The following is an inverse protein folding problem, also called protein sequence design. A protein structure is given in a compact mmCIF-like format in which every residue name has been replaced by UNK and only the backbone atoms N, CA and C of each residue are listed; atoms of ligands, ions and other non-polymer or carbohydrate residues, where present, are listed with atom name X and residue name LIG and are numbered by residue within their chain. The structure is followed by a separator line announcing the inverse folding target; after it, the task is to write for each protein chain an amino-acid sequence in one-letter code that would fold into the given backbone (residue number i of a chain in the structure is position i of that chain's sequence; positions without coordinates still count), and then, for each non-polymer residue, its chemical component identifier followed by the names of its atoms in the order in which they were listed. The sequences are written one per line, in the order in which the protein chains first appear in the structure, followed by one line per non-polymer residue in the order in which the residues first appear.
data_IF_365198836757
#
_entry.id   IF_365198836757
#
_cell.length_a   1.000
_cell.length_b   1.000
_cell.length_c   1.000
_cell.angle_alpha   90.00
_cell.angle_beta   90.00
_cell.angle_gamma   90.00
#
_symmetry.space_group_name_H-M   'P 1'
#
loop_
_entity.id
_entity.type
_entity.pdbx_description
1 polymer ?
#
# COMPACT_ATOMS: atom_id res chain seq x y z
N UNK A 1 -32.35 9.41 13.46
CA UNK A 1 -31.08 9.48 14.13
C UNK A 1 -30.52 10.56 14.35
N UNK A 2 -29.59 11.46 13.79
CA UNK A 2 -29.18 12.45 13.48
C UNK A 2 -30.17 13.90 13.94
N UNK A 3 -30.97 13.77 14.17
CA UNK A 3 -31.99 14.61 14.11
C UNK A 3 -32.83 14.68 15.59
N UNK A 4 -32.76 13.51 15.81
CA UNK A 4 -33.14 13.05 17.29
C UNK A 4 -31.88 13.68 18.25
N UNK A 5 -30.76 13.06 17.81
CA UNK A 5 -29.52 13.62 18.97
C UNK A 5 -29.30 14.95 18.78
N UNK A 6 -29.35 16.08 17.86
CA UNK A 6 -29.90 17.15 17.98
C UNK A 6 -30.43 17.92 18.92
N UNK A 7 -31.36 17.24 18.96
CA UNK A 7 -32.73 17.47 20.26
C UNK A 7 -32.67 17.56 20.92
N UNK A 8 -32.22 15.85 21.31
CA UNK A 8 -31.44 15.49 22.56
C UNK A 8 -30.58 16.70 23.46
N UNK A 9 -29.43 17.05 22.36
CA UNK A 9 -28.26 17.57 22.80
C UNK A 9 -27.89 19.03 23.20
N UNK A 10 -29.61 19.28 22.20
CA UNK A 10 -30.24 20.84 22.51
C UNK A 10 -30.99 21.24 23.95
N UNK A 11 -31.79 20.08 24.25
CA UNK A 11 -32.69 19.72 25.47
C UNK A 11 -31.24 19.54 26.97
N UNK A 12 -30.31 18.83 26.59
CA UNK A 12 -29.45 18.54 27.75
C UNK A 12 -28.51 19.64 28.23
N UNK A 13 -28.39 20.11 27.17
CA UNK A 13 -27.53 21.37 26.97
C UNK A 13 -27.75 22.59 26.98
N UNK A 14 -29.40 22.77 26.90
CA UNK A 14 -29.96 24.33 26.78
C UNK A 14 -29.04 25.16 25.72
N UNK A 15 -28.80 24.89 24.58
CA UNK A 15 -28.09 25.35 23.95
C UNK A 15 -28.55 24.93 22.22
N UNK A 16 -28.20 26.39 21.63
CA UNK A 16 -28.95 25.91 20.15
C UNK A 16 -28.00 25.54 19.13
N UNK A 17 -28.08 24.73 18.48
CA UNK A 17 -27.10 24.16 17.59
C UNK A 17 -27.18 24.78 16.11
N UNK A 18 -26.55 24.70 15.01
CA UNK A 18 -26.35 25.62 13.72
C UNK A 18 -27.14 23.76 12.64
N UNK A 19 -27.56 24.14 11.86
CA UNK A 19 -28.04 22.58 11.10
C UNK A 19 -27.28 22.30 10.24
N UNK A 20 -26.02 22.59 10.01
CA UNK A 20 -25.30 22.13 9.97
C UNK A 20 -24.55 21.06 10.68
N UNK A 21 -25.23 21.04 12.56
CA UNK A 21 -24.84 19.25 13.41
C UNK A 21 -25.19 18.20 12.30
N UNK A 22 -26.34 18.65 12.15
CA UNK A 22 -26.91 17.22 11.47
C UNK A 22 -26.15 16.83 10.56
N UNK A 23 -25.32 17.31 9.77
CA UNK A 23 -24.55 17.05 8.41
C UNK A 23 -23.29 16.55 9.16
N UNK A 24 -22.50 17.21 9.64
CA UNK A 24 -21.27 17.40 10.36
C UNK A 24 -21.48 15.63 11.77
N UNK A 25 -22.39 15.55 12.66
CA UNK A 25 -22.61 14.45 13.09
C UNK A 25 -22.81 13.27 12.17
N UNK A 26 -23.46 13.59 10.88
CA UNK A 26 -24.27 12.02 9.96
C UNK A 26 -22.60 12.06 9.41
N UNK A 27 -22.33 12.52 9.00
CA UNK A 27 -20.86 12.46 8.34
C UNK A 27 -19.96 11.49 8.94
N UNK A 28 -19.80 12.14 10.80
CA UNK A 28 -18.81 11.45 11.40
C UNK A 28 -19.28 10.02 11.12
N UNK A 29 -20.40 10.18 11.70
CA UNK A 29 -20.80 8.43 12.28
C UNK A 29 -20.47 7.61 11.08
N UNK A 30 -20.77 8.03 9.86
CA UNK A 30 -20.45 7.26 8.68
C UNK A 30 -19.33 7.13 8.41
N UNK A 31 -18.17 8.16 8.74
CA UNK A 31 -16.88 7.84 8.73
C UNK A 31 -16.51 7.22 10.00
N UNK A 32 -16.85 6.98 11.07
CA UNK A 32 -16.76 6.15 11.87
C UNK A 32 -17.00 4.56 11.81
N UNK A 33 -18.39 4.33 10.95
CA UNK A 33 -18.55 3.08 10.96
C UNK A 33 -17.87 2.35 9.95
N UNK A 34 -17.11 3.03 8.62
CA UNK A 34 -16.01 2.38 7.64
C UNK A 34 -14.87 2.27 8.25
N UNK A 35 -13.92 2.96 9.59
CA UNK A 35 -12.69 2.69 10.07
C UNK A 35 -13.32 1.76 10.72
N UNK A 36 -14.02 1.63 11.71
CA UNK A 36 -14.78 0.07 12.42
C UNK A 36 -14.72 -0.71 11.54
N UNK A 37 -15.63 -1.08 10.20
CA UNK A 37 -15.11 -2.23 9.04
C UNK A 37 -14.10 -2.53 8.99
N UNK A 38 -12.97 -1.85 8.58
CA UNK A 38 -11.61 -2.07 8.24
C UNK A 38 -10.50 -2.40 8.81
N UNK A 39 -11.33 -2.53 10.11
CA UNK A 39 -10.10 -2.39 11.79
C UNK A 39 -8.73 -1.41 11.65
N UNK A 40 -9.39 -0.33 10.92
CA UNK A 40 -8.03 0.97 11.23
C UNK A 40 -7.98 1.46 12.68
N UNK A 41 -6.58 0.96 13.03
CA UNK A 41 -6.01 1.59 14.26
C UNK A 41 -6.56 2.81 14.70
N UNK A 42 -7.18 3.40 15.68
CA UNK A 42 -7.27 4.48 15.94
C UNK A 42 -6.45 5.02 16.55
N UNK A 43 -5.68 6.43 16.12
CA UNK A 43 -4.67 7.14 16.76
C UNK A 43 -5.04 7.56 18.04
N UNK A 44 -4.67 7.39 19.31
CA UNK A 44 -5.10 7.94 20.83
C UNK A 44 -4.89 9.47 20.65
N UNK A 45 -6.01 9.90 21.40
CA UNK A 45 -6.28 11.59 21.31
C UNK A 45 -5.16 12.48 21.72
N UNK A 46 -4.35 13.42 21.03
CA UNK A 46 -3.48 14.42 21.21
C UNK A 46 -4.10 14.70 23.06
N UNK A 47 -3.01 15.32 23.36
CA UNK A 47 -2.96 16.05 25.02
C UNK A 47 -3.79 16.96 24.73
N UNK A 48 -3.76 17.86 23.81
CA UNK A 48 -4.98 19.22 23.65
C UNK A 48 -6.42 18.95 23.33
N UNK A 49 -7.03 17.17 22.87
CA UNK A 49 -7.88 17.12 22.93
C UNK A 49 -8.31 16.49 24.08
N UNK A 50 -7.74 16.22 24.91
CA UNK A 50 -7.92 15.65 26.15
C UNK A 50 -8.24 16.61 27.14
N UNK A 51 -7.79 17.94 26.96
CA UNK A 51 -7.32 18.97 27.84
C UNK A 51 -8.56 19.75 27.23
N UNK A 52 -9.01 20.29 26.06
CA UNK A 52 -10.18 20.53 25.67
C UNK A 52 -11.25 19.58 26.09
N UNK A 53 -11.33 18.24 26.05
CA UNK A 53 -12.64 17.68 26.64
C UNK A 53 -12.68 17.40 28.09
N UNK A 54 -11.63 17.86 28.97
CA UNK A 54 -11.72 18.02 30.46
C UNK A 54 -12.44 18.97 30.46
N UNK A 55 -11.90 20.41 29.71
CA UNK A 55 -12.77 21.63 30.20
C UNK A 55 -14.10 21.85 29.87
N UNK A 56 -14.85 20.90 29.39
CA UNK A 56 -15.89 21.14 28.66
C UNK A 56 -16.86 19.84 29.48
N UNK A 57 -16.92 19.45 30.81
CA UNK A 57 -17.85 18.41 31.24
C UNK A 57 -19.10 18.17 31.07
N UNK A 58 -19.78 19.46 30.81
CA UNK A 58 -21.51 19.01 30.12
C UNK A 58 -21.45 18.65 29.01
N UNK A 59 -20.63 19.10 28.25
CA UNK A 59 -20.73 18.42 26.37
C UNK A 59 -20.16 17.24 26.71
N UNK A 60 -19.15 16.66 27.93
CA UNK A 60 -19.06 15.49 27.57
C UNK A 60 -19.61 14.55 27.90
N UNK A 61 -20.58 14.85 28.89
CA UNK A 61 -21.67 14.27 29.66
C UNK A 61 -22.85 13.63 28.63
N UNK A 62 -22.85 15.06 27.89
CA UNK A 62 -24.06 14.56 26.88
C UNK A 62 -23.50 13.75 25.51
N UNK A 63 -22.17 13.90 25.00
CA UNK A 63 -21.15 12.92 24.45
C UNK A 63 -21.53 11.44 24.39
N UNK A 64 -21.35 11.26 25.88
CA UNK A 64 -21.48 9.78 26.11
C UNK A 64 -22.84 9.09 25.96
N UNK A 65 -24.13 9.77 26.43
CA UNK A 65 -25.28 9.94 25.90
C UNK A 65 -25.25 9.90 24.37
N UNK A 66 -25.02 10.53 24.08
CA UNK A 66 -25.34 10.55 22.33
C UNK A 66 -24.63 9.18 22.04
N UNK A 67 -22.46 8.67 21.98
CA UNK A 67 -22.71 7.83 22.01
C UNK A 67 -23.47 6.31 21.85
N UNK A 68 -24.05 6.32 23.52
CA UNK A 68 -24.96 5.28 23.99
C UNK A 68 -25.69 4.72 23.03
N UNK A 69 -26.78 5.84 23.06
CA UNK A 69 -27.94 5.68 21.54
C UNK A 69 -27.38 5.66 20.23
N UNK A 70 -26.26 5.82 20.10
CA UNK A 70 -25.52 5.20 18.72
C UNK A 70 -24.74 3.80 18.85
N UNK A 71 -24.69 2.94 19.40
CA UNK A 71 -24.00 2.05 19.87
C UNK A 71 -25.81 1.32 20.38
N UNK A 72 -26.74 1.61 20.70
CA UNK A 72 -27.79 0.58 20.75
C UNK A 72 -28.71 0.94 19.41
N UNK A 73 -28.21 1.09 18.40
CA UNK A 73 -29.02 1.82 17.28
C UNK A 73 -28.25 0.97 16.54
N UNK A 74 -26.96 1.35 16.36
CA UNK A 74 -26.45 0.57 15.38
C UNK A 74 -25.40 -0.75 15.19
N UNK A 75 -25.37 -1.38 16.80
CA UNK A 75 -25.65 -2.16 17.09
C UNK A 75 -23.81 -2.29 17.35
N UNK A 76 -22.85 -1.34 17.54
CA UNK A 76 -21.41 -1.24 17.30
C UNK A 76 -20.86 -0.80 18.59
N UNK A 77 -19.37 -0.92 18.96
CA UNK A 77 -18.82 -0.22 20.03
C UNK A 77 -17.94 0.77 19.67
N UNK A 78 -18.68 2.24 20.39
CA UNK A 78 -18.04 3.21 20.43
C UNK A 78 -16.72 3.75 20.94
N UNK A 79 -15.61 3.73 20.82
CA UNK A 79 -13.99 4.15 21.58
C UNK A 79 -14.03 5.25 22.29
N UNK A 80 -13.14 5.53 23.33
CA UNK A 80 -13.25 6.37 24.23
C UNK A 80 -13.11 7.87 23.34
N UNK A 81 -11.72 7.78 22.31
CA UNK A 81 -11.89 8.79 21.09
C UNK A 81 -12.73 8.95 20.17
N UNK A 82 -13.74 8.28 20.25
CA UNK A 82 -14.99 8.58 19.39
C UNK A 82 -15.67 9.84 20.34
N UNK A 83 -15.87 9.41 21.31
CA UNK A 83 -16.57 10.47 22.46
C UNK A 83 -15.85 11.28 22.67
N UNK A 84 -14.30 11.71 22.83
CA UNK A 84 -13.72 12.83 22.59
C UNK A 84 -14.07 13.53 21.98
N UNK A 85 -14.07 12.79 20.28
CA UNK A 85 -14.62 13.72 19.22
C UNK A 85 -15.84 14.16 19.34
N UNK A 86 -16.78 13.11 19.50
CA UNK A 86 -18.53 13.83 19.74
C UNK A 86 -18.29 14.56 20.63
N UNK A 87 -17.67 14.86 22.09
CA UNK A 87 -17.15 16.33 22.97
C UNK A 87 -16.94 17.15 21.81
N UNK A 88 -15.93 17.48 21.07
CA UNK A 88 -15.62 18.65 20.35
C UNK A 88 -16.33 18.92 19.38
N UNK A 89 -17.61 18.48 19.05
CA UNK A 89 -18.23 18.37 17.62
C UNK A 89 -19.26 18.90 18.56
N UNK A 90 -19.93 19.15 19.25
CA UNK A 90 -21.18 18.99 20.43
C UNK A 90 -20.69 20.28 20.94
N UNK A 91 -19.35 20.98 20.83
CA UNK A 91 -19.10 22.04 21.84
C UNK A 91 -18.98 22.98 20.40
N UNK A 92 -18.14 22.52 19.34
CA UNK A 92 -17.57 23.53 18.06
C UNK A 92 -19.18 24.22 16.93
N UNK A 93 -20.19 23.42 17.50
CA UNK A 93 -21.24 23.28 16.61
C UNK A 93 -22.14 24.16 17.02
N UNK A 94 -22.29 24.75 18.39
CA UNK A 94 -22.82 25.69 19.36
C UNK A 94 -23.04 26.74 18.95
N UNK A 95 -23.72 27.81 18.05
CA UNK A 95 -23.97 28.88 17.77
C UNK A 95 -23.61 29.92 18.58
N UNK A 96 -22.91 30.03 19.76
CA UNK A 96 -21.90 31.46 20.24
C UNK A 96 -20.83 30.93 20.13
N UNK A 97 -20.57 29.76 20.01
CA UNK A 97 -18.89 29.21 19.98
C UNK A 97 -17.76 28.82 18.65
N UNK A 98 -18.30 30.17 17.66
CA UNK A 98 -16.97 30.26 16.33
C UNK A 98 -15.85 30.27 16.84
N UNK A 99 -15.07 29.38 16.78
CA UNK A 99 -13.77 29.42 17.07
C UNK A 99 -13.23 30.28 16.51
N UNK A 100 -11.88 31.77 17.10
CA UNK A 100 -11.36 32.58 16.82
C UNK A 100 -10.31 31.83 15.91
N UNK A 101 -9.93 30.94 16.30
CA UNK A 101 -8.47 30.24 15.37
C UNK A 101 -9.20 29.37 14.83
N UNK A 102 -8.69 28.76 13.69
CA UNK A 102 -8.54 27.69 12.85
C UNK A 102 -8.14 27.63 11.54
N UNK A 103 -7.79 26.28 11.18
CA UNK A 103 -7.10 26.14 9.75
C UNK A 103 -7.75 27.05 8.53
N UNK A 104 -7.30 27.18 7.93
CA UNK A 104 -8.00 27.84 6.65
C UNK A 104 -7.95 26.64 5.70
N UNK A 105 -9.21 27.08 4.40
CA UNK A 105 -9.00 26.05 3.50
C UNK A 105 -9.15 27.09 2.14
N UNK A 106 -8.22 26.68 0.91
CA UNK A 106 -7.93 27.37 0.10
C UNK A 106 -8.10 26.22 -1.22
N UNK A 107 -9.58 26.59 -2.00
CA UNK A 107 -9.33 25.66 -2.89
C UNK A 107 -9.34 26.03 -4.71
N UNK A 108 -7.94 26.11 -5.10
CA UNK A 108 -7.91 26.35 -6.57
C UNK A 108 -8.11 25.43 -7.97
N UNK A 109 -8.43 25.41 -8.56
CA UNK A 109 -9.10 24.43 -9.72
C UNK A 109 -8.47 25.65 -11.19
N UNK A 110 -8.50 24.49 -12.26
CA UNK A 110 -8.37 25.33 -13.71
C UNK A 110 -10.25 24.89 -13.95
N UNK A 111 -10.54 25.77 -14.66
CA UNK A 111 -11.97 25.91 -15.61
C UNK A 111 -12.48 27.37 -14.39
N UNK A 112 -13.91 27.39 -14.91
CA UNK A 112 -14.53 28.63 -14.57
C UNK A 112 -15.38 28.78 -13.18
N UNK A 113 -15.45 27.77 -12.85
CA UNK A 113 -16.66 27.35 -11.58
C UNK A 113 -16.15 25.84 -11.00
N UNK A 114 -15.11 25.29 -11.07
CA UNK A 114 -14.97 23.51 -10.49
C UNK A 114 -14.80 24.50 -9.30
N UNK A 115 -13.72 25.23 -8.50
CA UNK A 115 -13.33 25.44 -6.78
C UNK A 115 -14.85 25.85 -6.43
N UNK A 116 -15.18 27.09 -6.83
CA UNK A 116 -16.36 28.14 -6.42
C UNK A 116 -17.44 26.95 -6.18
N UNK A 117 -17.78 26.11 -7.35
CA UNK A 117 -19.30 25.07 -7.40
C UNK A 117 -18.78 24.49 -6.40
N UNK A 118 -17.93 24.06 -5.89
CA UNK A 118 -17.24 22.33 -5.20
C UNK A 118 -17.68 23.13 -3.26
N UNK A 119 -16.77 24.83 -3.34
CA UNK A 119 -16.99 25.39 -1.89
C UNK A 119 -18.94 25.87 -1.90
N UNK A 120 -19.19 26.05 -3.01
CA UNK A 120 -20.62 26.34 -2.24
C UNK A 120 -21.69 25.25 -2.30
N UNK A 121 -21.21 24.04 -2.76
CA UNK A 121 -21.80 22.72 -2.13
C UNK A 121 -21.80 22.71 -0.69
N UNK A 122 -20.29 23.03 0.01
CA UNK A 122 -19.76 22.63 1.29
C UNK A 122 -20.82 23.53 2.32
N UNK A 123 -20.24 24.66 1.60
CA UNK A 123 -21.04 25.90 2.62
C UNK A 123 -22.28 25.56 2.57
N UNK A 124 -23.07 25.36 1.74
CA UNK A 124 -24.91 24.94 2.24
C UNK A 124 -24.39 23.93 2.85
N UNK A 125 -23.82 22.85 2.84
CA UNK A 125 -23.87 21.60 3.91
C UNK A 125 -23.31 22.12 5.28
N UNK A 126 -22.69 22.47 5.18
CA UNK A 126 -21.34 22.85 6.45
C UNK A 126 -21.54 23.75 7.37
N UNK A 127 -22.06 24.93 6.63
CA UNK A 127 -22.12 26.29 6.64
C UNK A 127 -21.03 27.21 7.00
N UNK A 128 -19.22 26.39 6.62
CA UNK A 128 -18.30 26.61 6.63
C UNK A 128 -18.27 28.08 6.44
N UNK A 129 -17.24 28.91 6.95
CA UNK A 129 -17.00 30.15 6.71
C UNK A 129 -15.76 30.49 6.51
N UNK A 130 -14.33 29.91 6.45
CA UNK A 130 -13.58 29.79 5.91
C UNK A 130 -12.64 28.64 5.61
N UNK A 131 -13.38 29.16 4.23
CA UNK A 131 -13.19 28.39 2.76
C UNK A 131 -13.35 29.25 1.58
N UNK A 132 -12.21 29.60 0.63
CA UNK A 132 -11.88 30.04 -0.50
C UNK A 132 -11.71 29.30 -1.67
N UNK A 133 -12.58 29.88 -2.48
CA UNK A 133 -12.06 28.96 -4.31
C UNK A 133 -11.37 30.27 -5.29
N UNK A 134 -10.94 29.67 -5.74
CA UNK A 134 -9.92 30.21 -7.33
C UNK A 134 -9.94 29.49 -8.51
N UNK A 135 -10.75 30.17 -9.07
CA UNK A 135 -11.41 29.14 -10.32
C UNK A 135 -10.21 29.94 -11.76
N UNK A 136 -9.32 29.22 -11.85
CA UNK A 136 -7.97 29.72 -12.65
C UNK A 136 -8.59 29.23 -14.21
N UNK A 137 -8.89 30.15 -15.09
CA UNK A 137 -9.13 30.29 -16.75
C UNK A 137 -7.85 30.05 -17.11
N UNK A 138 -8.36 28.78 -18.38
CA UNK A 138 -7.13 28.44 -18.87
C UNK A 138 -6.07 29.42 -19.74
N UNK A 139 -6.60 30.60 -19.83
CA UNK A 139 -6.09 31.42 -20.41
C UNK A 139 -5.39 32.04 -19.62
N UNK A 140 -4.90 31.94 -18.42
CA UNK A 140 -4.21 32.84 -17.10
C UNK A 140 -2.70 32.29 -16.81
N UNK A 141 -2.16 32.78 -16.83
CA UNK A 141 -0.32 32.55 -16.31
C UNK A 141 -0.59 31.98 -14.70
N UNK A 142 0.22 31.16 -14.78
CA UNK A 142 0.51 30.63 -13.35
C UNK A 142 1.10 31.82 -12.29
N UNK A 143 2.09 32.48 -13.06
CA UNK A 143 2.27 33.80 -12.30
C UNK A 143 1.72 34.27 -11.63
N UNK A 144 0.24 34.68 -12.17
CA UNK A 144 -0.87 35.57 -11.86
C UNK A 144 -1.91 34.86 -11.04
N UNK A 145 -1.96 33.40 -11.14
CA UNK A 145 -2.62 32.51 -10.36
C UNK A 145 -2.04 32.71 -8.39
N UNK A 146 -0.46 32.31 -8.83
CA UNK A 146 0.38 32.60 -7.29
C UNK A 146 -0.27 33.58 -6.69
N UNK A 147 0.02 34.55 -7.30
CA UNK A 147 -0.28 35.99 -6.80
C UNK A 147 -1.77 35.70 -6.16
N UNK A 148 -2.31 35.73 -6.67
CA UNK A 148 -3.90 35.43 -5.97
C UNK A 148 -4.21 34.76 -4.90
N UNK A 149 -3.46 33.10 -5.48
CA UNK A 149 -3.55 32.17 -4.03
C UNK A 149 -3.32 32.75 -3.43
N UNK A 150 -1.99 33.56 -3.28
CA UNK A 150 -0.89 33.74 -1.69
C UNK A 150 -1.95 34.80 -0.81
N UNK A 151 -2.57 35.66 -1.82
CA UNK A 151 -3.47 36.90 -1.06
C UNK A 151 -4.69 35.55 -0.07
N UNK A 152 -5.41 35.00 -1.11
CA UNK A 152 -6.27 34.12 -0.64
C UNK A 152 -5.97 33.44 0.72
N UNK A 153 -4.10 32.95 0.55
CA UNK A 153 -3.92 32.05 1.88
C UNK A 153 -3.77 32.97 3.28
N UNK A 154 -3.27 34.07 2.80
CA UNK A 154 -3.28 35.39 4.03
C UNK A 154 -4.66 35.59 4.74
N UNK A 155 -5.78 35.86 3.98
CA UNK A 155 -7.22 36.06 4.35
C UNK A 155 -7.77 34.71 4.94
N UNK A 156 -7.45 33.66 4.59
CA UNK A 156 -7.63 32.60 5.14
C UNK A 156 -7.42 31.67 6.64
N UNK A 157 -5.61 32.31 6.90
CA UNK A 157 -4.96 31.90 7.72
C UNK A 157 -5.35 32.63 8.79
N UNK A 158 -6.12 31.97 9.83
CA UNK A 158 -6.57 32.57 11.26
C UNK A 158 -5.49 32.20 12.23
N UNK A 159 -4.20 31.58 12.43
CA UNK A 159 -3.41 31.16 13.38
C UNK A 159 -2.78 29.74 13.52
N UNK A 160 -3.94 28.54 12.41
CA UNK A 160 -3.32 27.41 12.52
C UNK A 160 -2.69 27.31 11.22
N UNK A 161 -2.95 27.49 10.04
CA UNK A 161 -1.91 27.69 8.58
C UNK A 161 -3.24 27.37 8.04
N UNK A 162 -3.15 27.23 6.32
CA UNK A 162 -3.78 26.65 5.69
C UNK A 162 -3.49 25.47 4.83
N UNK A 163 -4.75 25.09 4.02
CA UNK A 163 -4.75 23.66 3.86
C UNK A 163 -5.36 23.96 2.25
N UNK A 164 -4.42 24.32 1.33
CA UNK A 164 -4.59 24.27 -0.14
C UNK A 164 -4.48 22.86 -0.77
N UNK A 165 -6.22 22.89 -1.69
CA UNK A 165 -6.64 21.63 -2.02
C UNK A 165 -6.80 22.05 -3.74
N UNK A 166 -6.05 21.24 -4.32
CA UNK A 166 -5.73 21.73 -5.89
C UNK A 166 -6.30 20.58 -6.65
N UNK A 167 -6.47 20.98 -8.04
CA UNK A 167 -6.80 19.67 -8.68
C UNK A 167 -5.57 19.20 -9.18
N UNK A 168 -4.89 20.16 -10.05
CA UNK A 168 -3.32 19.81 -11.11
C UNK A 168 -2.13 20.62 -11.40
N UNK A 169 -1.37 20.33 -12.04
CA UNK A 169 -0.53 21.50 -12.62
C UNK A 169 0.36 22.09 -11.87
N UNK A 170 0.66 23.17 -12.05
CA UNK A 170 1.29 24.13 -11.64
C UNK A 170 1.21 24.61 -10.28
N UNK A 171 -0.32 24.64 -10.16
CA UNK A 171 -0.76 25.33 -8.47
C UNK A 171 -0.84 23.98 -7.38
N UNK A 172 0.05 23.15 -7.75
CA UNK A 172 0.35 21.85 -6.57
C UNK A 172 1.58 22.24 -5.60
N UNK A 173 2.54 22.81 -6.43
CA UNK A 173 3.63 23.80 -5.89
C UNK A 173 3.52 24.98 -5.77
N UNK A 174 2.26 25.44 -5.30
CA UNK A 174 2.30 26.79 -4.89
C UNK A 174 2.99 26.81 -3.20
N UNK A 175 1.97 25.77 -2.70
CA UNK A 175 2.10 26.00 -1.25
C UNK A 175 3.32 25.87 -0.29
N UNK A 176 3.92 25.54 -0.77
CA UNK A 176 6.02 25.39 0.08
C UNK A 176 6.21 26.44 -0.43
N UNK A 177 5.89 26.93 -1.48
CA UNK A 177 6.91 28.73 -1.81
C UNK A 177 6.01 30.01 -1.15
N UNK A 178 4.68 29.72 -1.12
CA UNK A 178 4.07 30.51 -0.27
C UNK A 178 4.41 30.54 1.74
N UNK A 179 4.10 29.41 1.86
CA UNK A 179 4.96 29.11 3.54
C UNK A 179 6.14 29.65 3.43
N UNK A 180 7.34 29.23 2.45
CA UNK A 180 8.45 30.07 2.94
C UNK A 180 8.74 31.43 2.49
N UNK A 181 7.69 31.97 1.94
CA UNK A 181 7.32 33.57 1.43
C UNK A 181 7.10 34.36 2.54
N UNK A 182 5.76 33.74 3.17
CA UNK A 182 4.73 34.34 4.13
C UNK A 182 5.23 34.19 5.68
N UNK A 183 5.80 32.68 5.71
CA UNK A 183 5.97 32.25 7.25
C UNK A 183 4.45 31.56 7.39
N UNK A 184 3.25 31.37 6.91
CA UNK A 184 2.47 30.44 7.10
C UNK A 184 2.77 28.93 6.79
N UNK A 185 2.25 28.44 7.56
CA UNK A 185 2.12 26.67 7.39
C UNK A 185 1.12 26.38 6.33
N UNK A 186 1.61 26.07 5.17
CA UNK A 186 0.49 25.34 4.23
C UNK A 186 0.53 24.10 3.82
N UNK A 187 -0.35 23.09 3.93
CA UNK A 187 -0.23 21.87 3.04
C UNK A 187 -1.32 21.96 1.92
N UNK A 188 -0.47 20.90 0.28
CA UNK A 188 -0.97 20.73 -0.50
C UNK A 188 -1.68 19.40 -0.13
N UNK A 189 -2.95 19.43 -1.18
CA UNK A 189 -3.46 18.15 -1.20
C UNK A 189 -3.75 18.04 -2.67
N UNK A 190 -3.85 17.28 -3.86
CA UNK A 190 -3.95 17.01 -5.05
C UNK A 190 -5.51 16.85 -5.35
N UNK A 191 -5.39 16.80 -6.71
CA UNK A 191 -6.44 15.94 -6.90
C UNK A 191 -7.95 15.84 -6.02
N UNK A 192 -8.12 17.12 -5.44
CA UNK A 192 -9.11 17.65 -5.29
C UNK A 192 -10.81 16.98 -5.70
N UNK A 193 -11.60 16.72 -5.17
CA UNK A 193 -13.31 16.54 -5.18
C UNK A 193 -13.91 17.15 -4.11
N UNK A 194 -15.26 16.93 -4.33
CA UNK A 194 -16.40 17.48 -3.19
C UNK A 194 -16.30 16.67 -2.45
N UNK A 195 -16.14 15.31 -2.60
CA UNK A 195 -15.77 13.97 -0.77
C UNK A 195 -14.53 14.76 -0.03
N UNK A 196 -13.52 15.32 -0.81
CA UNK A 196 -12.39 15.16 -0.50
C UNK A 196 -12.96 16.51 0.45
N UNK A 197 -13.33 17.66 -0.22
CA UNK A 197 -12.84 19.34 0.43
C UNK A 197 -14.12 19.00 1.05
N UNK A 198 -15.44 17.82 1.29
CA UNK A 198 -15.99 18.08 2.47
C UNK A 198 -15.65 17.38 3.88
N UNK A 199 -14.76 16.63 3.53
CA UNK A 199 -13.72 15.90 4.55
C UNK A 199 -13.11 16.63 5.15
N UNK A 200 -12.13 17.89 4.53
CA UNK A 200 -11.41 18.62 4.87
C UNK A 200 -12.09 19.56 5.88
N UNK A 201 -13.24 20.40 5.24
CA UNK A 201 -14.32 21.03 5.85
C UNK A 201 -14.63 20.77 7.47
N UNK A 202 -15.25 19.18 7.43
CA UNK A 202 -15.30 18.75 8.38
C UNK A 202 -14.82 18.58 9.70
N UNK A 203 -13.45 18.35 9.36
CA UNK A 203 -12.32 18.16 10.46
C UNK A 203 -11.49 19.71 11.24
N UNK A 204 -11.12 20.68 9.88
CA UNK A 204 -11.14 22.26 9.69
C UNK A 204 -11.69 22.85 11.11
N UNK A 205 -13.42 22.35 10.80
CA UNK A 205 -14.12 23.09 11.95
C UNK A 205 -13.95 22.91 13.22
N UNK A 206 -13.25 21.57 13.33
CA UNK A 206 -13.10 21.48 15.18
C UNK A 206 -12.15 22.25 15.67
N UNK A 207 -11.56 22.33 16.88
CA UNK A 207 -10.74 23.19 17.71
C UNK A 207 -9.34 21.89 17.83
N UNK A 208 -8.48 22.40 18.14
CA UNK A 208 -7.19 22.17 18.39
C UNK A 208 -6.74 21.20 17.03
N UNK A 209 -7.49 20.90 16.37
CA UNK A 209 -6.41 20.05 15.01
C UNK A 209 -5.47 20.59 14.43
N UNK A 210 -4.63 19.55 14.23
CA UNK A 210 -3.09 19.63 13.69
C UNK A 210 -2.87 19.73 12.10
N UNK A 211 -2.87 20.87 11.24
CA UNK A 211 -2.76 20.74 10.24
C UNK A 211 -2.22 19.36 9.12
N UNK A 212 -0.57 18.90 10.24
CA UNK A 212 -0.39 17.95 9.41
C UNK A 212 -0.93 16.75 9.58
N UNK A 213 -1.57 16.66 10.75
CA UNK A 213 -2.65 15.51 10.62
C UNK A 213 -4.00 15.51 9.88
N UNK A 214 -4.54 16.41 10.07
CA UNK A 214 -5.46 16.73 8.27
C UNK A 214 -5.40 16.34 7.48
N UNK A 215 -4.05 17.11 7.26
CA UNK A 215 -3.19 16.46 5.73
C UNK A 215 -2.62 15.27 5.31
N UNK A 216 -2.18 14.32 6.17
CA UNK A 216 -2.37 13.11 6.39
C UNK A 216 -3.62 12.55 6.24
N UNK A 217 -4.33 12.52 7.03
CA UNK A 217 -5.65 11.81 7.19
C UNK A 217 -6.58 11.99 5.65
N UNK A 218 -6.29 13.12 4.97
CA UNK A 218 -7.10 13.09 3.67
C UNK A 218 -6.00 12.39 2.80
N UNK A 219 -5.06 11.93 2.79
CA UNK A 219 -4.35 11.06 1.72
C UNK A 219 -5.00 9.74 1.83
N UNK A 220 -5.39 9.41 3.17
CA UNK A 220 -6.01 7.96 3.27
C UNK A 220 -7.80 7.78 3.18
N UNK A 221 -8.25 9.14 2.88
CA UNK A 221 -9.78 9.04 2.63
C UNK A 221 -10.24 8.84 1.60
N UNK A 222 -11.08 7.75 1.62
CA UNK A 222 -11.61 7.16 0.74
C UNK A 222 -12.70 7.30 0.19
N UNK A 223 -13.58 8.02 0.51
CA UNK A 223 -14.79 8.45 0.47
C UNK A 223 -15.98 8.05 1.60
N UNK A 224 -17.46 8.43 1.59
CA UNK A 224 -18.67 7.99 2.60
C UNK A 224 -19.68 6.97 2.17
N UNK A 225 -18.88 5.90 1.11
CA UNK A 225 -19.94 5.22 0.85
C UNK A 225 -19.11 4.05 1.90
N UNK A 226 -20.47 3.04 1.91
CA UNK A 226 -20.38 2.03 2.94
C UNK A 226 -20.18 0.83 1.92
N UNK A 227 -20.92 0.99 0.84
CA UNK A 227 -19.74 0.08 -0.49
C UNK A 227 -18.40 0.09 -0.65
N UNK A 228 -18.01 -0.94 -0.21
CA UNK A 228 -16.54 -0.98 -1.22
C UNK A 228 -16.11 -0.90 -2.38
N UNK A 229 -16.10 -0.27 -3.24
CA UNK A 229 -15.67 0.15 -4.50
C UNK A 229 -15.56 -1.42 -5.00
N UNK A 230 -16.48 -1.86 -5.92
CA UNK A 230 -17.13 -3.13 -6.03
C UNK A 230 -15.65 -3.95 -7.02
N UNK A 231 -14.12 -3.20 -7.00
CA UNK A 231 -13.10 -3.75 -6.90
C UNK A 231 -12.58 -4.28 -6.54
N UNK A 232 -12.95 -3.52 -4.53
CA UNK A 232 -12.38 -3.95 -3.22
C UNK A 232 -12.83 -5.15 -2.82
N UNK A 233 -13.65 -6.19 -3.61
CA UNK A 233 -14.55 -7.34 -2.95
C UNK A 233 -14.28 -8.47 -3.63
N UNK A 234 -12.83 -8.36 -3.82
CA UNK A 234 -12.06 -9.70 -4.17
C UNK A 234 -11.12 -10.03 -3.40
N UNK A 235 -10.63 -9.50 -1.64
CA UNK A 235 -10.30 -9.87 -1.22
C UNK A 235 -10.63 -9.06 0.50
N UNK A 236 -11.66 -9.52 0.70
CA UNK A 236 -11.98 -9.71 1.90
C UNK A 236 -10.90 -10.99 2.70
N UNK A 237 -9.97 -10.61 3.63
CA UNK A 237 -9.45 -11.26 4.18
C UNK A 237 -10.08 -12.00 5.19
N UNK A 238 -10.51 -13.03 5.29
CA UNK A 238 -11.15 -14.00 6.22
C UNK A 238 -10.65 -13.94 7.33
N UNK A 239 -11.17 -12.54 8.24
CA UNK A 239 -10.61 -12.19 9.42
C UNK A 239 -10.10 -13.57 10.63
N UNK A 240 -11.02 -14.28 10.17
CA UNK A 240 -10.88 -15.83 11.28
C UNK A 240 -9.26 -16.87 10.69
N UNK A 241 -9.09 -16.28 9.81
CA UNK A 241 -7.86 -17.20 8.83
C UNK A 241 -6.62 -16.84 9.04
N UNK A 242 -5.29 -17.42 9.52
CA UNK A 242 -3.98 -16.90 9.81
C UNK A 242 -3.51 -16.00 8.23
N UNK A 243 -3.07 -15.28 8.14
CA UNK A 243 -2.21 -14.63 7.21
C UNK A 243 -1.33 -15.22 6.52
N UNK A 244 -0.78 -15.66 5.42
CA UNK A 244 0.13 -16.33 4.79
C UNK A 244 0.78 -15.62 3.43
N UNK A 245 1.65 -15.70 3.61
CA UNK A 245 2.56 -15.63 1.96
C UNK A 245 3.30 -16.63 1.85
N UNK A 246 2.76 -17.09 0.20
CA UNK A 246 3.21 -18.48 -0.50
C UNK A 246 4.63 -17.88 -1.38
N UNK A 247 5.86 -18.50 -0.88
CA UNK A 247 6.84 -18.30 -2.11
C UNK A 247 7.12 -19.35 -2.60
N UNK A 248 6.91 -19.10 -4.30
CA UNK A 248 7.70 -20.20 -5.57
C UNK A 248 8.31 -20.55 -6.24
N UNK A 249 9.19 -21.43 -6.07
CA UNK A 249 10.38 -22.19 -6.93
C UNK A 249 10.06 -22.95 -7.45
N UNK A 250 11.34 -23.69 -8.53
CA UNK A 250 10.87 -24.89 -8.60
C UNK A 250 10.96 -26.26 -8.26
N UNK A 251 11.61 -26.20 -6.69
CA UNK A 251 12.34 -27.10 -6.02
C UNK A 251 11.36 -26.76 -4.78
N UNK A 252 10.79 -25.87 -4.17
CA UNK A 252 10.43 -25.08 -3.19
C UNK A 252 11.56 -25.57 -2.12
N UNK A 253 12.95 -25.64 -2.59
CA UNK A 253 14.01 -26.05 -1.50
C UNK A 253 15.11 -24.97 -2.22
N UNK A 254 16.13 -24.37 -0.92
CA UNK A 254 17.47 -23.21 -1.89
C UNK A 254 16.91 -22.11 -1.91
N UNK A 255 16.60 -21.72 -3.11
CA UNK A 255 16.07 -20.59 -3.28
C UNK A 255 14.50 -19.81 -2.71
N UNK A 256 13.64 -20.70 -2.50
CA UNK A 256 12.71 -20.63 -2.00
C UNK A 256 12.62 -20.00 -0.69
N UNK A 257 14.13 -20.58 0.11
CA UNK A 257 14.33 -20.43 1.58
C UNK A 257 14.96 -19.23 1.85
N UNK A 258 15.88 -18.89 0.90
CA UNK A 258 16.48 -17.27 0.60
C UNK A 258 15.51 -16.49 0.12
N UNK A 259 14.27 -16.30 -0.32
CA UNK A 259 13.08 -15.41 -0.60
C UNK A 259 12.39 -15.70 0.92
N UNK A 260 12.69 -16.82 1.88
CA UNK A 260 11.11 -16.55 3.11
C UNK A 260 12.68 -16.11 3.78
N UNK A 261 13.37 -16.05 4.02
CA UNK A 261 14.43 -15.37 4.99
C UNK A 261 14.51 -14.09 4.72
N UNK A 262 14.39 -13.72 3.14
CA UNK A 262 14.54 -11.74 2.76
C UNK A 262 13.21 -11.53 3.53
N UNK A 263 11.93 -12.21 3.25
CA UNK A 263 10.71 -11.95 3.88
C UNK A 263 10.65 -11.78 4.92
N UNK A 264 10.84 -12.87 6.17
CA UNK A 264 11.40 -12.91 7.43
C UNK A 264 11.98 -11.36 8.07
N UNK A 265 13.29 -11.05 6.99
CA UNK A 265 13.76 -10.35 7.18
C UNK A 265 13.45 -8.16 7.32
N UNK A 266 12.55 -8.16 5.97
CA UNK A 266 11.56 -7.08 5.83
C UNK A 266 10.44 -7.17 6.98
N UNK A 267 9.72 -8.40 7.32
CA UNK A 267 9.30 -8.14 8.08
C UNK A 267 9.37 -7.81 9.61
N UNK A 268 10.74 -8.55 10.11
CA UNK A 268 11.08 -8.08 11.16
C UNK A 268 11.06 -6.44 12.04
N UNK A 269 10.87 -5.71 10.66
CA UNK A 269 10.11 -4.28 11.02
C UNK A 269 8.84 -3.76 11.44
N UNK A 270 8.13 -4.79 11.32
CA UNK A 270 6.59 -4.92 11.85
C UNK A 270 6.92 -5.57 13.24
N UNK A 271 5.85 -4.79 14.08
CA UNK A 271 5.59 -5.44 15.77
C UNK A 271 4.44 -6.17 15.16
N UNK A 272 3.33 -6.21 14.85
CA UNK A 272 2.07 -6.61 14.85
C UNK A 272 1.60 -7.42 14.14
N UNK A 273 2.31 -8.29 13.18
CA UNK A 273 1.27 -9.09 11.62
C UNK A 273 2.42 -10.48 12.21
N UNK A 274 1.81 -11.45 12.83
CA UNK A 274 2.14 -13.14 12.85
C UNK A 274 1.99 -13.82 11.34
N UNK A 275 2.34 -13.00 10.24
CA UNK A 275 2.49 -13.82 8.78
C UNK A 275 3.15 -15.03 8.59
N UNK A 276 2.76 -16.00 8.42
CA UNK A 276 3.07 -17.37 8.00
C UNK A 276 3.69 -17.28 6.84
N UNK A 277 5.39 -17.62 6.01
CA UNK A 277 5.57 -17.44 4.90
C UNK A 277 5.78 -19.48 4.42
N UNK A 278 5.18 -19.96 3.57
CA UNK A 278 4.96 -21.17 3.57
C UNK A 278 6.03 -21.22 1.46
N UNK A 279 6.69 -22.14 1.79
CA UNK A 279 7.74 -22.63 0.47
C UNK A 279 6.82 -23.40 -0.50
N UNK A 280 6.71 -23.72 -1.15
CA UNK A 280 6.69 -24.50 -2.35
C UNK A 280 7.36 -24.98 -3.49
N UNK A 281 6.74 -26.06 -4.45
CA UNK A 281 7.43 -26.18 -5.82
C UNK A 281 6.77 -25.73 -6.43
N UNK A 282 6.64 -25.28 -7.79
CA UNK A 282 5.94 -24.82 -9.19
C UNK A 282 5.19 -25.63 -9.52
N UNK A 283 5.25 -27.24 -9.85
CA UNK A 283 4.58 -27.84 -10.05
C UNK A 283 3.17 -28.31 -8.75
N UNK A 284 3.63 -28.31 -7.82
CA UNK A 284 2.75 -28.34 -6.63
C UNK A 284 1.99 -26.39 -6.12
N UNK A 285 2.62 -25.90 -6.56
CA UNK A 285 1.71 -24.34 -6.31
C UNK A 285 0.22 -24.08 -6.43
N UNK A 286 -0.50 -24.73 -7.63
CA UNK A 286 -1.60 -24.80 -7.58
C UNK A 286 -2.57 -25.75 -6.60
N UNK A 287 -2.04 -26.87 -6.59
CA UNK A 287 -2.77 -27.45 -5.41
C UNK A 287 -2.28 -27.16 -3.84
N UNK A 288 -1.16 -26.53 -3.29
CA UNK A 288 -0.80 -25.89 -2.53
C UNK A 288 -1.66 -24.34 -2.04
N UNK A 289 -1.86 -23.70 -2.81
CA UNK A 289 -3.41 -22.80 -3.09
C UNK A 289 -4.54 -22.70 -2.82
N UNK A 290 -4.70 -24.21 -3.34
CA UNK A 290 -6.22 -24.46 -3.02
C UNK A 290 -6.37 -24.88 -1.68
N UNK A 291 -5.31 -25.76 -1.19
CA UNK A 291 -5.49 -25.86 -0.07
C UNK A 291 -5.19 -25.07 1.15
N UNK A 292 -4.51 -24.23 1.32
CA UNK A 292 -3.96 -23.17 2.23
C UNK A 292 -5.22 -22.56 1.80
N UNK A 293 -5.91 -21.88 0.45
CA UNK A 293 -7.08 -21.09 1.13
C UNK A 293 -8.36 -21.15 1.39
N UNK A 294 -8.54 -23.25 2.17
CA UNK A 294 -9.42 -23.53 2.72
C UNK A 294 -8.96 -22.91 4.46
N UNK A 295 -7.80 -22.91 5.30
CA UNK A 295 -7.39 -22.30 6.33
C UNK A 295 -6.99 -21.74 6.70
N UNK A 296 -6.08 -20.89 5.61
CA UNK A 296 -5.72 -19.22 5.73
C UNK A 296 -5.92 -18.53 4.48
N UNK A 297 -5.32 -17.13 5.17
CA UNK A 297 -5.92 -16.06 4.12
C UNK A 297 -4.39 -15.84 3.41
N UNK A 298 -4.62 -16.19 2.01
CA UNK A 298 -2.92 -15.70 1.54
C UNK A 298 -2.99 -14.12 0.72
N UNK A 299 -2.06 -13.86 1.42
CA UNK A 299 -2.06 -12.25 1.45
C UNK A 299 -1.08 -12.18 -0.25
N UNK A 300 0.03 -13.15 -0.22
CA UNK A 300 0.48 -12.41 -1.25
C UNK A 300 0.96 -14.15 -2.00
N UNK A 301 1.62 -13.95 -3.30
CA UNK A 301 2.92 -14.92 -3.66
C UNK A 301 3.62 -14.43 -3.87
N UNK A 302 4.97 -15.17 -4.12
CA UNK A 302 6.30 -14.14 -4.58
C UNK A 302 6.60 -15.47 -5.42
N UNK A 303 7.20 -15.40 -6.83
CA UNK A 303 7.95 -16.02 -7.51
C UNK A 303 8.40 -15.50 -8.75
N UNK A 304 8.29 -16.15 -9.75
CA UNK A 304 8.48 -16.21 -11.35
C UNK A 304 7.61 -15.74 -11.83
N UNK A 305 6.65 -16.13 -11.53
CA UNK A 305 5.30 -15.82 -12.33
C UNK A 305 3.75 -16.40 -11.08
N UNK A 306 3.11 -15.57 -12.02
CA UNK A 306 1.85 -15.41 -10.70
C UNK A 306 0.97 -16.93 -10.65
N UNK A 307 0.93 -17.61 -9.82
CA UNK A 307 0.03 -19.26 -9.36
C UNK A 307 -1.24 -18.60 -10.41
N UNK A 308 -2.23 -17.60 -9.61
CA UNK A 308 -3.20 -17.26 -10.19
C UNK A 308 -3.25 -15.73 -10.01
N UNK A 309 -4.62 -15.54 -10.75
CA UNK A 309 -4.85 -14.04 -11.44
C UNK A 309 -5.67 -12.79 -10.01
N UNK A 310 -6.34 -14.30 -9.12
CA UNK A 310 -7.20 -13.67 -8.25
C UNK A 310 -5.86 -13.61 -7.05
N UNK A 311 -5.08 -13.96 -6.59
CA UNK A 311 -3.81 -13.20 -5.63
C UNK A 311 -2.74 -12.17 -5.97
N UNK A 312 -2.88 -11.23 -4.97
CA UNK A 312 -1.32 -10.75 -5.31
C UNK A 312 0.19 -11.32 -5.47
N UNK A 313 0.82 -10.72 -6.64
CA UNK A 313 1.89 -11.57 -6.88
C UNK A 313 3.02 -11.02 -6.64
N UNK A 314 4.22 -10.79 -6.22
CA UNK A 314 5.68 -9.93 -5.97
C UNK A 314 6.34 -10.98 -6.71
N UNK A 315 7.43 -10.60 -7.64
CA UNK A 315 8.34 -10.60 -8.46
C UNK A 315 9.31 -11.02 -7.47
N UNK A 316 10.48 -11.71 -8.05
CA UNK A 316 11.53 -12.00 -6.87
C UNK A 316 12.86 -10.75 -7.35
N UNK A 317 12.72 -9.19 -8.01
CA UNK A 317 13.11 -8.75 -8.25
C UNK A 317 13.06 -7.63 -7.07
N UNK A 318 11.55 -7.77 -7.20
CA UNK A 318 10.71 -7.20 -6.00
C UNK A 318 10.76 -6.89 -4.44
N UNK A 319 10.71 -8.51 -4.37
CA UNK A 319 10.97 -8.64 -3.03
C UNK A 319 12.85 -8.54 -2.48
N UNK A 320 13.04 -8.51 -3.40
CA UNK A 320 14.87 -8.54 -3.39
C UNK A 320 15.92 -6.83 -3.57
N UNK A 321 14.53 -6.24 -4.29
CA UNK A 321 14.52 -4.74 -4.12
C UNK A 321 14.91 -3.79 -2.98
N UNK A 322 15.99 -2.73 -2.85
CA UNK A 322 15.92 -1.63 -1.88
C UNK A 322 14.40 -1.48 -1.51
N UNK A 323 13.64 -1.43 -2.34
CA UNK A 323 12.04 -1.05 -1.65
C UNK A 323 11.15 -1.95 -1.47
N UNK A 324 11.58 -3.29 -0.96
CA UNK A 324 10.43 -3.65 -0.84
C UNK A 324 10.24 -4.03 0.31
N UNK A 325 10.33 -3.38 1.24
CA UNK A 325 10.09 -3.12 2.69
C UNK A 325 8.35 -2.56 2.26
N UNK A 326 8.12 -1.29 1.37
CA UNK A 326 7.51 -0.44 1.56
C UNK A 326 6.25 -1.17 0.25
N UNK A 327 6.62 -2.33 -0.79
CA UNK A 327 6.04 -2.84 -1.69
C UNK A 327 5.16 -4.22 -1.06
N UNK A 328 6.36 -4.19 0.04
CA UNK A 328 5.54 -5.66 1.06
C UNK A 328 4.05 -4.82 1.85
N UNK A 329 4.79 -3.85 2.41
CA UNK A 329 3.52 -3.28 3.35
C UNK A 329 2.12 -2.43 2.55
N UNK A 330 2.84 -2.00 1.09
CA UNK A 330 1.09 -2.14 0.54
C UNK A 330 0.43 -2.96 -0.01
N UNK A 331 0.86 -3.97 0.00
CA UNK A 331 -0.04 -5.12 -0.41
C UNK A 331 -0.47 -5.86 0.74
N UNK A 332 0.02 -5.93 2.18
CA UNK A 332 -0.38 -6.02 3.09
C UNK A 332 -1.49 -5.30 3.69
N UNK A 333 -1.33 -3.88 3.83
CA UNK A 333 -2.01 -2.98 4.00
C UNK A 333 -3.38 -2.75 2.90
N UNK A 334 -3.38 -3.13 2.16
CA UNK A 334 -4.36 -3.11 1.31
C UNK A 334 -4.34 -1.75 0.37
N UNK A 335 -3.27 -1.05 0.18
CA UNK A 335 -3.20 0.32 -0.15
C UNK A 335 -2.69 0.06 -1.06
N UNK A 336 -3.09 1.31 -2.35
CA UNK A 336 -3.33 1.11 -3.74
C UNK A 336 -1.58 0.71 -3.94
N UNK A 337 -1.64 -0.42 -5.24
CA UNK A 337 -0.41 -0.52 -5.81
C UNK A 337 0.08 0.53 -6.57
N UNK A 338 0.61 1.79 -6.08
CA UNK A 338 1.19 2.52 -6.99
C UNK A 338 2.18 1.75 -8.10
N UNK A 339 1.98 2.46 -9.15
CA UNK A 339 3.35 1.59 -10.32
C UNK A 339 4.77 2.30 -9.32
N UNK A 340 5.30 1.53 -8.49
CA UNK A 340 6.87 0.85 -7.95
C UNK A 340 7.41 1.02 -9.05
N UNK A 341 8.47 1.55 -9.35
CA UNK A 341 9.35 2.03 -10.44
C UNK A 341 10.01 0.12 -10.31
N UNK A 342 9.44 -0.41 -11.38
CA UNK A 342 9.99 -2.28 -11.43
C UNK A 342 11.92 -1.66 -11.71
N UNK A 343 12.69 -2.30 -10.88
CA UNK A 343 14.07 -2.47 -11.61
C UNK A 343 13.78 -2.39 -12.94
N UNK A 344 14.08 -1.57 -13.85
CA UNK A 344 14.57 -1.40 -14.69
C UNK A 344 15.05 -2.08 -15.53
N UNK A 345 16.13 -2.81 -15.03
CA UNK A 345 16.94 -3.30 -15.40
C UNK A 345 17.95 -4.32 -14.85
N UNK A 346 17.59 -5.90 -14.14
CA UNK A 346 18.38 -6.68 -13.49
C UNK A 346 19.61 -6.53 -14.23
N UNK A 347 20.98 -6.15 -13.43
CA UNK A 347 22.10 -6.16 -13.74
C UNK A 347 22.92 -7.41 -13.63
N UNK A 348 24.30 -7.76 -13.60
CA UNK A 348 25.56 -8.66 -12.96
C UNK A 348 25.74 -7.92 -11.68
N UNK A 349 25.73 -6.67 -10.99
CA UNK A 349 26.14 -6.15 -10.07
C UNK A 349 25.12 -6.40 -9.13
N UNK A 350 23.67 -6.31 -9.31
CA UNK A 350 22.56 -6.47 -8.46
C UNK A 350 22.43 -8.07 -8.01
N UNK A 351 22.95 -8.66 -8.77
CA UNK A 351 23.16 -10.36 -8.80
C UNK A 351 24.01 -10.55 -8.00
N UNK A 352 25.18 -10.08 -8.40
CA UNK A 352 26.32 -10.51 -7.55
C UNK A 352 26.38 -9.91 -6.17
N UNK A 353 25.74 -8.96 -5.94
CA UNK A 353 25.50 -8.53 -4.86
C UNK A 353 24.28 -9.64 -3.74
N UNK A 354 23.45 -9.69 -4.19
CA UNK A 354 22.56 -10.81 -3.88
C UNK A 354 23.12 -12.21 -3.83
N UNK A 355 24.41 -12.28 -4.72
CA UNK A 355 25.02 -13.71 -4.76
C UNK A 355 25.93 -13.76 -2.93
N UNK A 356 26.80 -12.55 -2.93
CA UNK A 356 27.17 -12.05 -1.68
C UNK A 356 26.38 -12.18 -0.28
N UNK A 357 25.68 -11.74 -0.26
CA UNK A 357 24.80 -11.57 0.91
C UNK A 357 23.42 -13.20 1.59
N UNK A 358 23.46 -14.40 0.19
CA UNK A 358 22.73 -15.02 0.32
C UNK A 358 23.57 -16.56 0.44
N UNK A 359 25.13 -16.28 -0.04
CA UNK A 359 25.45 -17.85 -0.66
C UNK A 359 27.07 -17.43 0.21
N UNK A 360 27.51 -18.64 1.06
CA UNK A 360 28.53 -18.42 1.96
C UNK A 360 29.97 -18.81 1.58
N UNK A 361 29.66 -20.20 0.27
CA UNK A 361 30.87 -20.97 0.12
C UNK A 361 31.01 -20.49 -1.22
N UNK A 362 30.80 -19.46 -1.99
CA UNK A 362 31.47 -19.09 -3.57
C UNK A 362 31.77 -17.87 -3.39
N UNK A 363 32.56 -17.27 -4.63
CA UNK A 363 32.99 -15.96 -4.38
C UNK A 363 32.04 -15.24 -5.42
N UNK A 364 31.39 -14.56 -5.11
CA UNK A 364 30.20 -13.70 -5.61
C UNK A 364 30.95 -13.28 -6.90
N UNK A 365 32.06 -12.15 -6.94
CA UNK A 365 32.97 -11.35 -7.82
C UNK A 365 33.27 -12.35 -8.88
N UNK A 366 33.86 -13.61 -8.94
CA UNK A 366 34.34 -14.54 -9.49
C UNK A 366 32.75 -15.43 -10.57
N UNK A 367 32.16 -15.57 -9.40
CA UNK A 367 30.80 -16.18 -9.81
C UNK A 367 29.64 -15.93 -11.02
N UNK A 368 29.77 -14.34 -10.64
CA UNK A 368 29.09 -13.98 -11.65
C UNK A 368 28.80 -13.45 -12.76
N UNK A 369 30.14 -13.96 -13.32
CA UNK A 369 30.23 -14.11 -15.01
C UNK A 369 29.94 -15.44 -15.60
N UNK A 370 30.12 -16.53 -15.28
CA UNK A 370 30.16 -17.83 -15.55
C UNK A 370 28.44 -18.12 -15.61
N UNK A 371 27.89 -17.48 -14.40
CA UNK A 371 26.67 -17.65 -14.39
C UNK A 371 25.81 -16.72 -15.10
N UNK A 372 26.18 -15.48 -15.70
CA UNK A 372 25.56 -14.99 -16.67
C UNK A 372 25.61 -15.03 -17.51
N UNK A 373 27.11 -15.66 -18.33
CA UNK A 373 27.05 -16.21 -19.35
C UNK A 373 26.32 -17.35 -19.75
N UNK A 374 25.67 -18.18 -18.81
CA UNK A 374 25.15 -19.71 -18.81
C UNK A 374 23.81 -18.57 -19.19
N UNK A 375 23.07 -18.24 -18.41
CA UNK A 375 21.66 -17.22 -18.80
C UNK A 375 21.46 -17.14 -20.03
N UNK A 376 23.05 -16.05 -20.96
CA UNK A 376 22.95 -15.11 -22.15
C UNK A 376 22.88 -16.18 -23.02
N UNK A 377 23.60 -17.49 -22.39
CA UNK A 377 23.49 -18.54 -23.84
C UNK A 377 22.54 -19.05 -24.42
N UNK A 378 22.02 -19.51 -22.56
CA UNK A 378 20.44 -20.49 -23.24
C UNK A 378 19.06 -19.32 -23.29
N UNK A 379 19.27 -17.82 -23.03
CA UNK A 379 18.24 -16.98 -24.06
C UNK A 379 18.54 -17.35 -25.47
N UNK A 380 19.70 -17.31 -25.82
CA UNK A 380 20.05 -17.05 -27.55
C UNK A 380 19.87 -18.27 -27.99
N UNK A 381 20.01 -19.39 -27.82
CA UNK A 381 19.84 -20.84 -28.27
C UNK A 381 18.07 -21.09 -27.89
N UNK A 382 17.72 -20.95 -27.11
CA UNK A 382 16.30 -20.81 -26.61
C UNK A 382 15.50 -20.01 -27.49
N UNK A 383 15.70 -18.86 -27.99
CA UNK A 383 15.19 -17.61 -28.47
C UNK A 383 14.04 -16.93 -27.72
N UNK A 384 14.63 -16.91 -26.11
CA UNK A 384 13.70 -16.41 -25.18
C UNK A 384 14.00 -14.71 -25.12
N UNK A 385 12.51 -14.51 -24.66
CA UNK A 385 12.78 -12.81 -24.11
C UNK A 385 12.38 -13.28 -23.01
N UNK A 386 13.32 -13.42 -21.95
CA UNK A 386 13.11 -13.90 -20.58
C UNK A 386 12.84 -12.77 -19.57
N UNK A 387 12.08 -13.17 -18.34
CA UNK A 387 11.68 -11.61 -17.47
C UNK A 387 12.96 -11.68 -16.69
N UNK A 388 13.33 -10.74 -16.10
CA UNK A 388 14.27 -10.12 -14.68
C UNK A 388 13.77 -11.77 -14.16
N UNK A 389 12.88 -11.89 -13.39
CA UNK A 389 11.82 -13.00 -12.48
C UNK A 389 13.31 -14.16 -12.68
N UNK A 390 12.71 -14.74 -13.92
CA UNK A 390 13.33 -15.85 -14.66
C UNK A 390 15.18 -15.81 -14.68
N UNK A 391 15.64 -14.65 -14.96
CA UNK A 391 17.20 -14.93 -15.08
C UNK A 391 17.59 -14.75 -13.43
N UNK A 392 16.92 -14.07 -12.21
CA UNK A 392 17.42 -13.79 -11.24
C UNK A 392 16.92 -15.23 -10.13
N UNK A 393 15.73 -15.97 -10.67
CA UNK A 393 16.01 -17.34 -10.19
C UNK A 393 16.81 -18.54 -11.05
N UNK A 394 17.45 -18.14 -12.11
CA UNK A 394 18.14 -19.10 -12.62
C UNK A 394 19.56 -19.07 -12.45
N UNK A 395 19.88 -17.43 -11.68
CA UNK A 395 21.39 -17.03 -11.38
C UNK A 395 21.50 -17.61 -9.71
N UNK A 396 20.13 -17.45 -9.22
CA UNK A 396 20.42 -18.11 -7.89
C UNK A 396 20.22 -19.69 -7.88
N UNK A 397 19.07 -20.19 -8.57
CA UNK A 397 19.28 -21.34 -8.75
C UNK A 397 20.94 -22.00 -8.86
N UNK A 398 21.39 -21.98 -9.86
CA UNK A 398 22.52 -22.13 -10.40
C UNK A 398 23.80 -22.19 -8.98
N UNK A 399 23.61 -20.53 -8.81
CA UNK A 399 24.83 -20.78 -7.52
C UNK A 399 24.36 -21.48 -6.23
N UNK A 400 22.98 -22.20 -6.47
CA UNK A 400 22.66 -22.99 -4.91
C UNK A 400 23.31 -24.22 -5.41
N UNK A 401 22.90 -24.60 -6.48
CA UNK A 401 23.65 -25.79 -7.34
C UNK A 401 25.32 -25.68 -6.90
N UNK A 402 25.91 -24.60 -7.23
CA UNK A 402 27.62 -24.77 -7.06
C UNK A 402 27.92 -25.32 -5.36
N UNK A 403 27.58 -24.25 -5.01
CA UNK A 403 27.30 -24.26 -3.24
C UNK A 403 27.11 -25.98 -3.15
N UNK A 404 26.02 -26.11 -2.69
CA UNK A 404 25.54 -27.72 -2.76
C UNK A 404 26.42 -28.74 -3.20
N UNK A 405 27.47 -28.46 -4.14
CA UNK A 405 28.06 -29.36 -4.87
C UNK A 405 29.37 -29.29 -3.94
N UNK A 406 29.82 -28.38 -3.99
CA UNK A 406 31.19 -27.97 -3.12
C UNK A 406 31.02 -28.69 -1.51
N UNK A 407 29.84 -28.43 -1.27
CA UNK A 407 29.48 -29.18 0.39
C UNK A 407 28.97 -30.26 0.16
N UNK A 408 28.91 -31.15 -1.14
CA UNK A 408 28.32 -32.64 -1.13
C UNK A 408 26.80 -32.91 -0.64
N UNK A 409 26.24 -31.83 -0.80
CA UNK A 409 25.05 -32.13 -0.56
C UNK A 409 23.99 -31.85 -1.26
N UNK A 410 23.86 -32.29 -2.54
CA UNK A 410 22.97 -32.09 -3.94
C UNK A 410 21.40 -32.19 -3.34
N UNK A 411 20.16 -31.82 -3.81
CA UNK A 411 18.83 -31.72 -3.88
C UNK A 411 18.41 -32.98 -4.20
N UNK A 412 17.79 -33.36 -3.25
CA UNK A 412 16.84 -34.89 -3.39
C UNK A 412 15.84 -34.71 -4.29
N UNK A 413 16.11 -36.09 -5.83
CA UNK A 413 15.50 -36.30 -6.69
C UNK A 413 13.96 -36.38 -6.14
N UNK A 414 13.07 -35.42 -6.51
CA UNK A 414 11.63 -35.70 -6.08
C UNK A 414 11.29 -37.01 -7.13
N UNK A 415 10.31 -38.09 -7.13
CA UNK A 415 9.84 -38.63 -7.46
C UNK A 415 8.72 -38.68 -8.35
N UNK A 416 8.47 -37.31 -8.90
CA UNK A 416 7.63 -36.54 -9.79
C UNK A 416 8.79 -36.00 -11.02
N UNK A 417 9.95 -35.96 -10.85
CA UNK A 417 10.71 -35.35 -11.81
C UNK A 417 11.18 -36.74 -12.59
N UNK A 418 10.73 -36.60 -13.88
CA UNK A 418 10.65 -37.32 -15.39
C UNK A 418 12.10 -36.94 -15.82
N UNK A 419 13.18 -38.27 -16.39
CA UNK A 419 14.12 -38.18 -17.36
C UNK A 419 13.34 -36.94 -18.54
N UNK A 420 14.05 -35.83 -18.12
CA UNK A 420 13.51 -35.34 -19.98
C UNK A 420 14.39 -36.11 -21.32
N UNK A 421 13.90 -36.08 -22.09
CA UNK A 421 14.09 -36.63 -23.78
C UNK A 421 15.47 -35.92 -24.51
N UNK A 422 16.79 -36.61 -23.49
CA UNK A 422 17.63 -36.35 -24.80
C UNK A 422 17.86 -35.72 -25.69
N UNK A 423 17.01 -35.79 -26.66
CA UNK A 423 17.16 -35.76 -27.82
C UNK A 423 16.30 -34.12 -28.16
N UNK A 424 15.89 -33.38 -26.91
CA UNK A 424 15.18 -32.20 -27.19
C UNK A 424 16.95 -31.21 -27.14
N UNK A 425 16.36 -30.07 -28.06
CA UNK A 425 17.82 -29.47 -28.31
C UNK A 425 18.39 -28.46 -27.33
N UNK A 426 17.08 -27.69 -26.46
CA UNK A 426 17.74 -26.75 -25.39
C UNK A 426 17.88 -27.67 -24.26
N UNK A 427 17.50 -28.30 -24.04
CA UNK A 427 17.80 -29.72 -22.75
C UNK A 427 19.29 -30.03 -23.20
N UNK A 428 19.77 -31.00 -24.21
CA UNK A 428 21.35 -30.59 -24.95
C UNK A 428 22.27 -29.27 -24.45
N UNK A 429 21.49 -28.23 -25.04
CA UNK A 429 22.01 -26.88 -25.03
C UNK A 429 22.50 -26.58 -23.31
N UNK A 430 21.63 -26.82 -22.49
CA UNK A 430 21.81 -26.70 -21.23
C UNK A 430 22.69 -27.45 -20.74
N UNK A 431 22.49 -28.61 -21.32
CA UNK A 431 23.92 -29.71 -20.36
C UNK A 431 25.25 -29.10 -21.35
N UNK A 432 25.12 -28.66 -22.13
CA UNK A 432 26.42 -28.25 -22.65
C UNK A 432 27.22 -27.30 -21.85
N UNK A 433 26.31 -25.97 -21.78
CA UNK A 433 26.82 -25.15 -20.82
C UNK A 433 27.06 -25.45 -18.93
N UNK A 434 26.29 -26.31 -18.52
CA UNK A 434 26.30 -27.16 -17.21
C UNK A 434 27.49 -27.46 -17.16
N UNK A 435 27.74 -28.52 -18.62
CA UNK A 435 29.46 -29.12 -18.47
C UNK A 435 30.64 -28.47 -18.78
N UNK A 436 30.24 -27.40 -19.40
CA UNK A 436 31.44 -26.31 -19.46
C UNK A 436 31.73 -25.72 -18.43
N UNK A 437 30.69 -25.15 -17.23
CA UNK A 437 31.07 -24.58 -15.92
C UNK A 437 31.63 -25.81 -15.13
N UNK A 438 31.37 -26.90 -15.25
CA UNK A 438 31.61 -28.48 -14.61
C UNK A 438 33.11 -28.08 -14.79
N UNK A 439 33.36 -28.10 -15.90
CA UNK A 439 35.16 -28.26 -16.05
C UNK A 439 35.33 -27.18 -15.73
N UNK A 440 34.97 -25.41 -15.71
CA UNK A 440 35.74 -24.36 -15.34
C UNK A 440 35.78 -24.37 -13.62
N UNK A 441 35.05 -24.92 -13.19
CA UNK A 441 35.02 -24.72 -11.58
C UNK A 441 35.50 -26.20 -11.07
N UNK A 442 35.69 -26.86 -12.10
CA UNK A 442 36.37 -28.39 -11.27
C UNK A 442 35.63 -29.37 -10.66
N UNK A 443 34.35 -29.35 -11.10
CA UNK A 443 33.10 -29.77 -10.27
C UNK A 443 32.19 -30.92 -10.93
N UNK A 444 31.68 -31.46 -10.02
CA UNK A 444 30.53 -32.37 -11.24
C UNK A 444 29.10 -32.54 -10.41
N UNK A 445 27.73 -31.84 -10.99
CA UNK A 445 26.48 -31.51 -11.03
C UNK A 445 25.70 -32.79 -10.97
N UNK A 446 25.12 -32.80 -9.96
CA UNK A 446 24.11 -34.13 -9.49
C UNK A 446 23.33 -34.14 -10.74
N UNK A 447 23.10 -35.48 -10.94
CA UNK A 447 21.48 -35.30 -11.72
C UNK A 447 20.63 -34.74 -11.37
N UNK A 448 20.52 -35.09 -10.16
CA UNK A 448 19.41 -34.41 -9.52
C UNK A 448 19.11 -33.00 -9.10
N UNK A 449 20.10 -32.03 -9.32
CA UNK A 449 20.50 -30.59 -9.65
C UNK A 449 20.11 -30.30 -11.18
N UNK A 450 20.57 -31.04 -12.03
CA UNK A 450 20.05 -30.78 -13.67
C UNK A 450 18.61 -30.91 -13.86
N UNK A 451 18.22 -31.61 -13.38
CA UNK A 451 16.73 -32.04 -13.32
C UNK A 451 16.19 -31.17 -13.04
N UNK A 452 16.89 -30.05 -11.87
CA UNK A 452 15.81 -28.61 -11.15
C UNK A 452 16.02 -27.75 -11.70
N UNK A 453 17.18 -27.44 -12.97
CA UNK A 453 17.65 -26.30 -13.95
C UNK A 453 16.56 -26.85 -15.12
N UNK A 454 16.39 -27.88 -15.40
CA UNK A 454 15.64 -28.05 -16.85
C UNK A 454 14.07 -27.95 -16.34
N UNK A 455 13.59 -28.04 -15.20
CA UNK A 455 12.29 -27.67 -14.76
C UNK A 455 12.32 -25.89 -14.53
N UNK A 456 13.24 -25.16 -13.79
CA UNK A 456 12.96 -23.82 -14.07
C UNK A 456 13.04 -23.28 -15.41
N UNK A 457 14.15 -23.73 -16.46
CA UNK A 457 13.65 -22.94 -18.19
C UNK A 457 12.25 -23.84 -18.37
N UNK A 458 11.85 -24.78 -18.16
CA UNK A 458 11.05 -25.45 -18.69
C UNK A 458 9.36 -24.68 -18.43
N UNK A 459 9.62 -24.19 -17.11
CA UNK A 459 8.11 -23.48 -16.13
C UNK A 459 7.94 -22.53 -16.87
N UNK A 460 9.10 -21.69 -17.48
CA UNK A 460 8.79 -20.14 -17.58
C UNK A 460 8.23 -20.12 -18.49
N UNK A 461 8.56 -20.70 -19.72
CA UNK A 461 7.86 -20.41 -20.97
C UNK A 461 6.36 -21.04 -20.95
N UNK A 462 5.80 -20.22 -21.24
CA UNK A 462 3.83 -20.40 -21.08
C UNK A 462 3.86 -20.60 -22.79
N UNK A 463 4.42 -21.11 -23.68
CA UNK A 463 4.44 -20.93 -24.89
C UNK A 463 4.49 -22.25 -25.44
N UNK A 464 5.20 -23.09 -24.61
CA UNK A 464 5.19 -24.31 -24.79
C UNK A 464 4.59 -25.65 -23.65
N UNK A 465 3.40 -26.24 -24.50
CA UNK A 465 2.45 -26.70 -24.08
C UNK A 465 3.25 -28.11 -23.47
N UNK A 466 3.33 -28.73 -22.25
CA UNK A 466 4.18 -29.91 -21.69
C UNK A 466 4.26 -30.97 -22.62
N UNK A 467 3.51 -30.94 -23.90
CA UNK A 467 3.70 -31.93 -25.07
C UNK A 467 4.51 -31.73 -25.84
N UNK A 468 4.63 -30.09 -26.51
CA UNK A 468 5.67 -29.86 -26.83
C UNK A 468 6.95 -29.60 -26.71
N UNK A 469 7.62 -29.41 -25.55
CA UNK A 469 8.83 -29.77 -24.77
C UNK A 469 9.22 -30.94 -24.42
N UNK A 470 8.22 -32.20 -24.54
CA UNK A 470 8.54 -33.72 -24.76
C UNK A 470 8.62 -34.30 -25.86
N UNK A 471 8.14 -33.86 -26.75
CA UNK A 471 8.01 -34.65 -28.20
C UNK A 471 9.88 -33.61 -28.46
#
# INVERSE_FOLDING_TARGET
MSREIQEFVKSELNKNYRKSFIYALSLHVSAFLKRNENETVEKPANNLVKDFVRSHPKELKAARLVAQKIEERLQVIIPPSEVDYLTMLITSLNQAESAKESIGIVVACHGNSTASSMVDVINTLLGSQNIYAYDMILEQSPSEAYDIIKELVKTANKGHGVLLLTDMGSLTTFGKRIEEELGVETRTHEMVSTPILLEAARKTQLPNQDLDTIAEELKRFNGYSLTPPERLIKTRIDTEKKPVIIAVCASGKGAAQIIKEQLIQLMKTRLDDDIEIITCGVREAKAVVVDIKKTHHIVATVGVSPITEDIPHLSLEQVLSPHADKLLNEIIDNSHLHDTELLSTLDQETCQKFLGEHYTFINPQKMIYPLWHFMETIEQIGHLHSSNSFKLNMILHLAGTIERTLQRQPLATDEALQDYPKNNPLISAIDRELNDLESQLNLSIAKSERLYIYEIYLTNDHTFTKEEALE
#
